data_IF_201796668741
#
_entry.id   IF_201796668741
#
_cell.length_a   1.000
_cell.length_b   1.000
_cell.length_c   1.000
_cell.angle_alpha   90.00
_cell.angle_beta   90.00
_cell.angle_gamma   90.00
#
_symmetry.space_group_name_H-M   'P 1'
#
loop_
_entity.id
_entity.type
_entity.pdbx_description
1 polymer ?
#
# COMPACT_ATOMS: atom_id res chain seq x y z
N UNK A 1 24.06 -6.03 -4.34
CA UNK A 1 22.86 -5.34 -5.29
C UNK A 1 21.74 -5.44 -4.34
N UNK A 2 21.31 -3.95 -4.60
CA UNK A 2 20.31 -3.59 -3.71
C UNK A 2 19.21 -4.09 -4.47
N UNK A 3 18.45 -4.88 -4.50
CA UNK A 3 17.15 -5.52 -4.52
C UNK A 3 16.17 -4.27 -4.40
N UNK A 4 15.59 -4.02 -5.23
CA UNK A 4 14.57 -2.93 -5.32
C UNK A 4 13.16 -3.71 -4.76
N UNK A 5 12.78 -3.08 -3.66
CA UNK A 5 11.31 -3.50 -3.22
C UNK A 5 10.21 -3.87 -3.78
N UNK A 6 9.89 -5.34 -4.27
CA UNK A 6 8.25 -5.43 -5.11
C UNK A 6 7.44 -4.61 -4.32
N UNK A 7 6.61 -4.40 -5.80
CA UNK A 7 5.60 -3.35 -5.34
C UNK A 7 4.49 -4.16 -5.56
N UNK A 8 3.29 -4.16 -4.33
CA UNK A 8 1.93 -5.02 -5.11
C UNK A 8 1.26 -4.15 -4.71
N UNK A 9 0.53 -3.59 -5.60
CA UNK A 9 -0.97 -2.81 -5.37
C UNK A 9 -2.17 -3.51 -5.77
N UNK A 10 -2.55 -3.26 -4.33
CA UNK A 10 -3.98 -4.46 -3.93
C UNK A 10 -5.14 -3.28 -4.08
N UNK A 11 -6.01 -3.59 -4.64
CA UNK A 11 -7.23 -3.16 -5.79
C UNK A 11 -8.68 -3.04 -4.54
N UNK A 12 -9.62 -2.26 -3.84
CA UNK A 12 -10.67 -2.97 -3.22
C UNK A 12 -9.73 -3.62 -1.48
N UNK A 13 -8.63 -2.50 -1.14
CA UNK A 13 -8.22 -3.63 -0.11
C UNK A 13 -7.82 -2.71 1.11
N UNK A 14 -9.06 -1.68 1.43
CA UNK A 14 -9.43 -0.68 2.50
C UNK A 14 -10.15 -1.53 3.71
N UNK A 15 -10.94 -2.46 3.34
CA UNK A 15 -11.66 -3.65 4.13
C UNK A 15 -11.42 -5.25 3.48
N UNK A 16 -12.04 -6.68 4.00
CA UNK A 16 -12.44 -7.56 3.87
C UNK A 16 -11.25 -8.52 3.49
N UNK A 17 -11.33 -8.81 2.32
CA UNK A 17 -10.04 -9.93 1.67
C UNK A 17 -9.32 -9.31 0.52
N UNK A 18 -9.33 -7.67 0.41
CA UNK A 18 -8.44 -7.14 0.03
C UNK A 18 -7.57 -6.16 1.07
N UNK A 19 -8.14 -6.58 2.58
CA UNK A 19 -7.17 -6.18 3.40
C UNK A 19 -6.24 -7.19 3.61
N UNK A 20 -7.06 -8.44 4.09
CA UNK A 20 -6.21 -9.91 4.88
C UNK A 20 -5.12 -9.84 3.40
N UNK A 21 -5.46 -9.73 2.02
CA UNK A 21 -4.56 -9.98 1.03
C UNK A 21 -3.32 -9.20 1.35
N UNK A 22 -3.45 -7.52 1.49
CA UNK A 22 -2.36 -6.76 1.43
C UNK A 22 -1.40 -7.13 2.65
N UNK A 23 -1.97 -7.43 4.04
CA UNK A 23 -1.47 -7.87 5.14
C UNK A 23 -0.30 -8.71 4.70
N UNK A 24 -1.18 -10.18 4.32
CA UNK A 24 -0.53 -11.10 3.90
C UNK A 24 0.83 -11.25 3.20
N UNK A 25 0.58 -10.02 2.24
CA UNK A 25 1.77 -9.77 0.96
C UNK A 25 2.60 -8.98 2.13
N UNK A 26 2.49 -7.71 2.72
CA UNK A 26 3.24 -6.81 3.46
C UNK A 26 3.80 -7.83 4.56
N UNK A 27 3.74 -9.34 5.30
CA UNK A 27 4.49 -9.34 5.67
C UNK A 27 5.41 -10.12 5.30
N UNK A 28 5.78 -10.46 3.67
CA UNK A 28 6.91 -11.38 3.32
C UNK A 28 7.97 -10.14 3.08
N UNK A 29 9.09 -10.26 3.31
CA UNK A 29 10.63 -9.56 3.07
C UNK A 29 10.37 -9.17 1.58
N UNK A 30 10.98 -7.90 1.74
CA UNK A 30 11.06 -6.79 0.30
C UNK A 30 9.77 -6.64 -0.10
N UNK A 31 8.54 -6.91 -0.02
CA UNK A 31 7.58 -6.42 -0.71
C UNK A 31 6.40 -5.23 0.45
N UNK A 32 6.87 -4.09 -0.48
CA UNK A 32 5.79 -2.77 -0.14
C UNK A 32 4.45 -2.63 -1.23
N UNK A 33 3.25 -3.09 -0.33
CA UNK A 33 2.07 -2.98 -0.06
C UNK A 33 1.25 -1.25 -0.83
N UNK A 34 0.96 -1.13 -1.77
CA UNK A 34 -0.12 0.21 -2.22
C UNK A 34 -1.61 -0.72 -2.04
N UNK A 35 -2.55 0.29 -1.12
CA UNK A 35 -3.64 -0.34 -0.51
C UNK A 35 -4.50 0.77 -1.97
N UNK A 36 -5.74 0.81 -1.90
CA UNK A 36 -6.71 0.95 -2.87
C UNK A 36 -7.90 1.41 -2.22
N UNK A 37 -8.70 2.74 -1.99
CA UNK A 37 -10.11 3.08 -1.68
C UNK A 37 -10.45 3.84 -2.17
N UNK A 38 -11.98 3.88 -2.53
CA UNK A 38 -12.87 4.90 -2.67
C UNK A 38 -12.89 6.27 -1.92
N UNK A 39 -12.70 5.99 -0.75
CA UNK A 39 -13.09 6.82 0.39
C UNK A 39 -11.40 7.04 0.84
N UNK A 40 -10.99 8.47 1.50
CA UNK A 40 -9.85 8.57 1.89
C UNK A 40 -9.38 8.60 2.78
N UNK A 41 -10.31 8.46 4.20
CA UNK A 41 -10.56 8.03 5.42
C UNK A 41 -10.24 7.04 5.58
N UNK A 42 -11.34 5.85 5.17
CA UNK A 42 -10.94 4.37 5.25
C UNK A 42 -9.74 3.92 4.65
N UNK A 43 -9.17 4.60 2.99
CA UNK A 43 -7.80 3.81 2.73
C UNK A 43 -6.59 4.33 3.85
N UNK A 44 -6.84 5.53 4.49
CA UNK A 44 -5.91 6.16 5.45
C UNK A 44 -5.81 5.25 6.37
N UNK A 45 -7.56 5.29 7.07
CA UNK A 45 -7.41 4.06 8.21
C UNK A 45 -6.84 2.57 8.03
N UNK A 46 -6.98 2.00 6.81
CA UNK A 46 -6.48 0.50 6.87
C UNK A 46 -4.79 0.66 6.48
N UNK A 47 -4.19 1.61 5.74
CA UNK A 47 -2.99 1.88 5.83
C UNK A 47 -2.14 2.34 7.13
N UNK A 48 -3.08 3.08 8.25
CA UNK A 48 -2.29 3.06 9.70
C UNK A 48 -2.24 1.77 10.27
N UNK A 49 -3.31 0.99 10.14
CA UNK A 49 -3.24 -0.06 10.32
C UNK A 49 -1.88 -1.30 10.37
N UNK A 50 -1.87 -1.28 8.90
CA UNK A 50 -1.23 -1.99 8.11
C UNK A 50 0.17 -1.45 8.78
N UNK A 51 0.47 -0.12 8.61
CA UNK A 51 1.83 0.54 9.22
C UNK A 51 2.12 0.29 10.68
N UNK A 52 1.30 0.40 11.85
CA UNK A 52 1.31 0.07 13.12
C UNK A 52 1.60 -1.92 13.43
N UNK A 53 1.22 -2.63 12.03
CA UNK A 53 1.85 -3.81 12.04
C UNK A 53 3.20 -4.22 11.70
N UNK A 54 3.85 -2.98 11.59
CA UNK A 54 5.26 -3.31 10.43
C UNK A 54 4.95 -2.91 9.35
N UNK A 55 4.34 -3.36 8.79
CA UNK A 55 4.13 -3.23 6.97
C UNK A 55 4.23 -2.24 6.30
N UNK A 56 5.52 -2.10 5.44
CA UNK A 56 5.49 -1.62 4.70
C UNK A 56 4.31 -0.90 3.60
N UNK A 57 3.23 -0.42 4.07
CA UNK A 57 1.78 0.17 3.45
C UNK A 57 2.11 1.79 2.74
N UNK A 58 1.17 1.89 1.50
CA UNK A 58 0.90 3.85 1.14
C UNK A 58 -0.46 3.17 0.53
N UNK A 59 -0.96 4.76 0.72
CA UNK A 59 -2.46 4.75 0.11
C UNK A 59 -2.19 5.05 -1.57
N UNK A 60 -2.47 4.74 -2.57
CA UNK A 60 -2.55 4.87 -3.86
C UNK A 60 -2.95 6.59 -4.36
N UNK A 61 -3.63 7.33 -3.44
CA UNK A 61 -3.94 8.78 -3.99
C UNK A 61 -2.55 9.27 -3.11
N UNK A 62 -1.46 9.13 -2.46
CA UNK A 62 -0.40 9.37 -2.48
C UNK A 62 0.81 8.93 -3.30
N UNK A 63 0.55 7.86 -3.83
CA UNK A 63 1.50 7.58 -5.01
C UNK A 63 0.92 8.16 -6.43
N UNK A 64 0.12 8.89 -6.91
CA UNK A 64 -0.47 9.34 -7.72
C UNK A 64 0.16 10.64 -7.76
N UNK A 65 0.50 11.60 -6.75
CA UNK A 65 1.19 12.96 -6.14
C UNK A 65 2.44 12.74 -6.50
N UNK A 66 3.35 11.55 -6.68
CA UNK A 66 4.64 11.09 -6.42
C UNK A 66 5.13 11.01 -7.77
N UNK A 67 3.87 10.33 -8.78
CA UNK A 67 4.24 10.28 -10.32
C UNK A 67 4.47 11.59 -11.00
N UNK A 68 3.86 12.39 -10.56
CA UNK A 68 3.71 14.06 -11.18
C UNK A 68 4.75 14.70 -10.62
N UNK A 69 5.95 14.44 -9.98
CA UNK A 69 6.85 14.73 -9.81
C UNK A 69 8.31 14.73 -10.35
N UNK A 70 7.45 13.64 -11.12
CA UNK A 70 8.46 13.30 -12.16
C UNK A 70 8.57 13.82 -13.46
N UNK A 71 9.05 15.21 -13.52
CA UNK A 71 8.94 16.14 -14.70
C UNK A 71 10.04 15.41 -15.21
N UNK A 72 9.70 15.08 -16.53
CA UNK A 72 10.54 14.79 -17.79
C UNK A 72 11.63 16.27 -18.19
#
# INVERSE_FOLDING_TARGET
MTEQPKIAVVTGSNRGLGYAIARKLGQKPDIKVIITSRRKTEGLAAKDQLVAEGIQAALALEYARRISRVRF
#
